data_IF_465379683371
#
_entry.id   IF_465379683371
#
_cell.length_a   1.000
_cell.length_b   1.000
_cell.length_c   1.000
_cell.angle_alpha   90.00
_cell.angle_beta   90.00
_cell.angle_gamma   90.00
#
_symmetry.space_group_name_H-M   'P 1'
#
loop_
_entity.id
_entity.type
_entity.pdbx_description
1 polymer ?
#
# COMPACT_ATOMS: atom_id res chain seq x y z
N UNK A 1 4.09 0.60 -9.87
CA UNK A 1 3.91 0.42 -8.57
C UNK A 1 5.56 0.33 -7.99
N UNK A 2 5.89 -0.81 -8.22
CA UNK A 2 7.58 -1.10 -7.90
C UNK A 2 8.47 -0.03 -7.53
N UNK A 3 8.32 1.08 -9.00
CA UNK A 3 9.55 1.64 -9.20
C UNK A 3 8.70 3.32 -8.67
N UNK A 4 7.69 3.53 -8.32
CA UNK A 4 7.05 4.81 -7.55
C UNK A 4 7.19 4.47 -5.96
N UNK A 5 7.36 3.23 -5.41
CA UNK A 5 7.89 2.72 -4.41
C UNK A 5 9.68 3.41 -3.98
N UNK A 6 9.93 3.19 -4.96
CA UNK A 6 11.70 3.15 -5.40
C UNK A 6 11.56 4.67 -5.34
N UNK A 7 11.46 5.59 -6.30
CA UNK A 7 11.64 6.98 -6.22
C UNK A 7 10.91 7.61 -5.27
N UNK A 8 9.78 7.41 -4.30
CA UNK A 8 9.43 7.92 -2.52
C UNK A 8 10.98 7.71 -1.83
N UNK A 9 11.29 6.61 -1.67
CA UNK A 9 12.87 5.84 -1.33
C UNK A 9 13.63 6.43 -1.42
N UNK A 10 14.13 6.83 -2.93
CA UNK A 10 15.34 7.57 -3.19
C UNK A 10 14.61 9.48 -2.98
N UNK A 11 13.55 10.05 -2.83
CA UNK A 11 13.42 11.57 -2.46
C UNK A 11 13.33 11.27 -1.03
N UNK A 12 13.18 10.78 -0.45
CA UNK A 12 13.28 10.61 1.28
C UNK A 12 14.97 10.49 1.77
N UNK A 13 15.70 11.22 1.67
CA UNK A 13 16.91 11.17 1.63
C UNK A 13 17.14 10.71 3.05
N UNK A 14 17.01 11.98 3.87
CA UNK A 14 17.31 11.91 5.29
C UNK A 14 16.28 11.44 6.43
N UNK A 15 15.12 11.84 6.78
CA UNK A 15 14.80 11.70 7.81
C UNK A 15 13.02 10.53 8.07
N UNK A 16 12.69 10.66 6.65
CA UNK A 16 11.50 9.63 6.81
C UNK A 16 11.38 8.02 6.02
N UNK A 17 12.78 7.44 6.02
CA UNK A 17 13.08 6.04 5.44
C UNK A 17 12.44 4.96 6.10
N UNK A 18 11.65 5.41 6.81
CA UNK A 18 11.18 4.07 7.86
C UNK A 18 9.70 4.53 7.60
N UNK A 19 8.66 5.57 6.90
CA UNK A 19 7.58 5.86 6.56
C UNK A 19 7.58 4.58 5.27
N UNK A 20 8.35 4.49 4.39
CA UNK A 20 8.50 4.23 3.21
C UNK A 20 8.51 2.49 3.26
N UNK A 21 9.13 2.64 4.41
CA UNK A 21 9.92 0.83 5.00
C UNK A 21 8.64 0.21 5.27
N UNK A 22 8.06 0.96 6.10
CA UNK A 22 6.89 0.00 6.56
C UNK A 22 5.89 0.08 4.86
N UNK A 23 5.50 1.29 4.08
CA UNK A 23 4.76 0.85 3.22
C UNK A 23 5.19 -0.41 2.43
N UNK A 24 6.49 -0.71 2.38
CA UNK A 24 7.31 -1.57 1.51
C UNK A 24 7.04 -3.21 2.32
N UNK A 25 6.74 -3.42 3.88
CA UNK A 25 6.03 -4.59 4.31
C UNK A 25 5.20 -4.69 4.25
N UNK A 26 3.72 -4.02 4.28
CA UNK A 26 2.86 -3.59 4.34
C UNK A 26 2.20 -4.35 2.50
N UNK A 27 3.49 -3.91 1.40
CA UNK A 27 2.74 -4.53 0.14
C UNK A 27 3.41 -6.38 0.19
N UNK A 28 4.29 -6.55 0.88
CA UNK A 28 5.25 -8.11 1.13
C UNK A 28 4.05 -8.53 1.38
N UNK A 29 3.28 -8.27 2.43
CA UNK A 29 2.56 -8.85 3.28
C UNK A 29 1.07 -9.54 2.34
N UNK A 30 0.71 -8.08 1.38
CA UNK A 30 -0.50 -7.87 0.45
C UNK A 30 -0.20 -9.21 -0.96
N UNK A 31 0.78 -9.39 -0.83
CA UNK A 31 1.50 -10.17 -1.64
C UNK A 31 1.66 -11.81 -1.70
N UNK A 32 2.16 -11.53 -0.23
CA UNK A 32 1.99 -13.14 0.77
C UNK A 32 0.34 -13.26 0.66
N UNK A 33 -0.24 -12.47 1.04
CA UNK A 33 -1.50 -12.93 0.82
C UNK A 33 -2.63 -13.35 0.06
N UNK A 34 -1.68 -12.74 -1.36
CA UNK A 34 -2.44 -12.92 -2.91
C UNK A 34 -1.97 -14.52 -2.99
N UNK A 35 -0.45 -14.83 -2.54
CA UNK A 35 -0.03 -16.32 -2.76
C UNK A 35 -0.79 -17.30 -2.02
N UNK A 36 -1.47 -16.85 -0.54
CA UNK A 36 -1.86 -17.82 0.17
C UNK A 36 -3.51 -18.34 -0.65
N UNK A 37 -4.22 -16.92 -1.40
CA UNK A 37 -5.48 -16.87 -1.60
C UNK A 37 -5.51 -17.60 -2.75
N UNK A 38 -4.48 -17.94 -3.83
CA UNK A 38 -3.78 -18.45 -5.12
C UNK A 38 -3.86 -20.16 -4.99
N UNK A 39 -3.13 -20.55 -3.60
CA UNK A 39 -2.97 -22.01 -3.13
C UNK A 39 -3.86 -22.50 -2.42
N UNK A 40 -5.00 -21.93 -1.90
CA UNK A 40 -6.15 -22.18 -1.38
C UNK A 40 -7.47 -22.73 -2.04
N UNK A 41 -7.24 -21.67 -3.63
CA UNK A 41 -8.44 -21.83 -4.45
C UNK A 41 -7.87 -22.71 -5.01
N UNK A 42 -6.38 -23.09 -5.13
CA UNK A 42 -6.19 -24.29 -6.19
C UNK A 42 -6.15 -25.89 -5.34
N UNK A 43 -6.55 -25.62 -4.26
CA UNK A 43 -6.50 -26.85 -3.22
C UNK A 43 -7.75 -27.10 -3.66
N UNK A 44 -8.47 -25.71 -3.24
CA UNK A 44 -10.33 -26.25 -3.41
C UNK A 44 -10.30 -26.82 -4.73
N UNK A 45 -10.17 -26.59 -6.35
CA UNK A 45 -10.32 -26.69 -7.35
C UNK A 45 -10.02 -27.77 -7.65
N UNK A 46 -8.71 -29.07 -6.96
CA UNK A 46 -7.85 -30.35 -7.01
C UNK A 46 -9.57 -31.31 -6.18
N UNK A 47 -10.01 -30.68 -5.16
CA UNK A 47 -11.05 -31.12 -4.59
C UNK A 47 -12.62 -31.16 -4.94
N UNK A 48 -12.43 -30.46 -6.66
CA UNK A 48 -13.93 -30.52 -7.16
C UNK A 48 -14.77 -29.89 -6.98
N UNK A 49 -14.49 -28.72 -5.38
CA UNK A 49 -15.32 -27.38 -5.71
C UNK A 49 -14.95 -26.28 -6.83
N UNK A 50 -15.76 -25.49 -7.89
CA UNK A 50 -15.68 -24.94 -8.71
C UNK A 50 -14.93 -23.46 -8.30
N UNK A 51 -14.21 -23.10 -8.64
CA UNK A 51 -13.73 -21.62 -7.99
C UNK A 51 -14.86 -20.59 -8.49
N UNK A 52 -15.00 -20.08 -7.62
CA UNK A 52 -16.05 -18.86 -8.31
C UNK A 52 -15.08 -17.29 -8.13
N UNK A 53 -15.20 -16.88 -9.67
CA UNK A 53 -14.45 -16.23 -10.30
C UNK A 53 -14.65 -14.88 -10.22
N UNK A 54 -15.89 -14.49 -9.95
CA UNK A 54 -16.14 -13.27 -9.12
C UNK A 54 -16.04 -12.67 -7.74
N UNK A 55 -15.29 -13.75 -7.37
CA UNK A 55 -14.90 -13.72 -5.84
C UNK A 55 -13.56 -13.54 -5.51
N UNK A 56 -12.93 -14.13 -6.83
CA UNK A 56 -11.58 -14.29 -7.18
C UNK A 56 -11.11 -12.65 -7.75
N UNK A 57 -12.17 -12.25 -8.48
CA UNK A 57 -11.13 -11.04 -9.14
C UNK A 57 -11.81 -9.37 -8.19
N UNK A 58 -12.93 -9.80 -7.45
CA UNK A 58 -12.96 -8.61 -6.48
C UNK A 58 -11.70 -8.47 -5.17
N UNK A 59 -11.53 -10.15 -4.62
CA UNK A 59 -10.29 -10.05 -4.10
C UNK A 59 -9.14 -9.48 -4.93
N UNK A 60 -8.67 -10.01 -5.88
CA UNK A 60 -7.19 -8.93 -6.79
C UNK A 60 -7.60 -7.82 -7.03
N UNK A 61 -8.90 -7.08 -6.96
CA UNK A 61 -9.09 -5.79 -7.42
C UNK A 61 -8.92 -5.17 -5.89
N UNK A 62 -9.49 -5.41 -5.14
CA UNK A 62 -9.37 -4.92 -3.88
C UNK A 62 -7.59 -4.81 -3.08
N UNK A 63 -6.87 -6.02 -3.58
CA UNK A 63 -5.55 -5.85 -3.03
C UNK A 63 -5.28 -4.84 -3.97
N UNK A 64 -5.17 -4.32 -5.35
CA UNK A 64 -4.82 -3.43 -5.90
C UNK A 64 -5.26 -2.13 -5.56
N UNK A 65 -6.55 -2.12 -5.39
CA UNK A 65 -6.93 -0.74 -4.60
C UNK A 65 -6.21 -0.40 -3.19
N UNK A 66 -5.80 -1.21 -2.78
CA UNK A 66 -5.23 -1.01 -1.51
C UNK A 66 -4.42 -0.74 -1.25
N UNK A 67 -2.47 -1.45 -2.62
CA UNK A 67 -1.80 -0.59 -2.93
C UNK A 67 -1.51 0.47 -3.28
N UNK A 68 -2.80 0.55 -4.08
CA UNK A 68 -2.75 2.21 -4.54
C UNK A 68 -2.94 3.03 -3.70
N UNK A 69 -3.88 3.32 -2.76
CA UNK A 69 -4.45 4.04 -1.90
C UNK A 69 -3.27 4.06 -0.90
N UNK A 70 -2.29 2.89 -0.51
CA UNK A 70 -1.51 3.19 0.25
C UNK A 70 -0.06 4.09 -0.24
N UNK A 71 0.08 4.02 -1.46
CA UNK A 71 0.84 5.22 -2.47
C UNK A 71 0.49 6.26 -2.49
N UNK A 72 -0.86 6.82 -2.24
CA UNK A 72 -1.70 8.03 -2.68
C UNK A 72 -0.99 8.51 -1.16
N UNK A 73 -1.66 7.79 0.20
CA UNK A 73 -1.31 8.09 1.38
C UNK A 73 0.48 8.46 1.56
N UNK A 74 1.23 7.68 1.15
CA UNK A 74 2.69 8.07 1.42
C UNK A 74 3.07 8.83 0.46
N UNK A 75 2.44 9.16 -0.69
CA UNK A 75 2.78 10.30 -1.24
C UNK A 75 2.64 11.64 -0.34
N UNK A 76 1.11 11.76 -0.14
CA UNK A 76 0.52 13.21 0.45
C UNK A 76 1.46 13.27 2.18
N UNK A 77 1.78 12.28 2.28
CA UNK A 77 2.54 12.32 3.91
C UNK A 77 3.93 13.05 3.52
N UNK A 78 4.60 12.12 2.64
CA UNK A 78 6.05 12.56 1.99
C UNK A 78 5.76 14.60 1.67
N UNK A 79 5.15 14.66 0.99
CA UNK A 79 4.57 16.17 0.34
C UNK A 79 4.90 17.11 2.07
N UNK A 80 3.52 16.77 2.84
CA UNK A 80 3.69 17.31 4.26
C UNK A 80 4.82 16.99 5.02
N UNK A 81 6.05 16.17 5.08
CA UNK A 81 7.03 16.21 5.31
C UNK A 81 8.24 16.79 4.84
N UNK A 82 7.76 17.20 3.47
CA UNK A 82 8.69 18.14 2.93
C UNK A 82 9.13 19.42 2.85
N UNK A 83 7.43 19.83 3.34
CA UNK A 83 7.51 21.00 3.82
C UNK A 83 7.10 21.42 4.70
N UNK A 84 7.57 20.79 6.08
CA UNK A 84 7.91 21.00 6.85
C UNK A 84 8.39 22.41 7.70
N UNK A 85 7.55 23.54 7.96
CA UNK A 85 8.20 24.89 8.37
C UNK A 85 7.79 25.83 7.18
N UNK A 86 7.05 25.77 6.12
CA UNK A 86 6.12 26.30 5.20
C UNK A 86 4.77 26.89 5.88
N UNK A 87 4.85 28.32 5.94
CA UNK A 87 4.07 28.99 6.78
C UNK A 87 2.61 28.88 5.90
N UNK A 88 2.50 28.68 4.27
CA UNK A 88 1.73 28.94 3.31
C UNK A 88 0.89 27.71 3.27
N UNK A 89 1.93 26.42 3.11
CA UNK A 89 1.39 24.83 2.89
C UNK A 89 0.13 24.75 3.95
N UNK A 90 -0.92 24.03 2.90
CA UNK A 90 -2.36 23.17 2.73
C UNK A 90 -1.57 21.73 3.17
N UNK A 91 -1.47 21.10 4.65
CA UNK A 91 -1.34 20.04 4.78
C UNK A 91 -2.43 19.18 4.48
N UNK A 92 -1.83 18.41 3.65
CA UNK A 92 -2.82 16.80 3.48
C UNK A 92 -3.57 16.40 4.49
N UNK A 93 -2.85 16.13 5.63
CA UNK A 93 -3.00 15.78 6.74
C UNK A 93 -2.93 16.80 8.01
N UNK A 94 -4.39 16.68 8.93
CA UNK A 94 -3.50 17.21 10.10
C UNK A 94 -2.74 16.88 10.73
N UNK A 95 -1.75 17.86 11.66
CA UNK A 95 -0.87 17.62 12.95
C UNK A 95 -2.00 17.22 13.72
N UNK A 96 -1.69 15.59 14.92
CA UNK A 96 -1.90 15.54 15.84
C UNK A 96 -3.64 15.51 16.06
N UNK A 97 -4.27 14.56 16.71
CA UNK A 97 -5.08 14.30 16.79
C UNK A 97 -5.27 15.32 18.15
N UNK A 98 -6.43 16.53 18.28
CA UNK A 98 -7.33 17.16 19.18
C UNK A 98 -7.87 15.80 19.75
N UNK A 99 -7.44 15.10 20.67
CA UNK A 99 -8.07 14.17 21.47
C UNK A 99 -8.67 15.41 22.88
#
# INVERSE_FOLDING_TARGET
>A
MVNKLEELNERNTLNHRNIVKYVKHVFDELDLKVRRFREETAIKAAHHAKPDLEEEKLFYNNIHHMKTLLIDVLERTTEDLEHMGDKNWNKNFKDGVNA
#
